data_IF_002727761081
#
_entry.id   IF_002727761081
#
_cell.length_a   1.000
_cell.length_b   1.000
_cell.length_c   1.000
_cell.angle_alpha   90.00
_cell.angle_beta   90.00
_cell.angle_gamma   90.00
#
_symmetry.space_group_name_H-M   'P 1'
#
loop_
_entity.id
_entity.type
_entity.pdbx_description
1 polymer ?
#
# COMPACT_ATOMS: atom_id res chain seq x y z
N UNK A 1 10.16 16.99 31.24
CA UNK A 1 11.16 16.40 29.87
C UNK A 1 10.66 15.59 29.17
N UNK A 2 9.75 15.39 28.36
CA UNK A 2 9.61 14.61 27.75
C UNK A 2 10.07 13.74 26.74
N UNK A 3 10.52 12.70 27.39
CA UNK A 3 11.39 11.94 26.67
C UNK A 3 10.56 11.56 24.78
N UNK A 4 11.29 12.21 23.54
CA UNK A 4 10.19 12.05 22.31
C UNK A 4 10.29 10.08 22.27
N UNK A 5 9.46 9.19 21.67
CA UNK A 5 9.28 8.05 21.76
C UNK A 5 10.38 7.81 19.96
N UNK A 6 11.14 7.40 19.84
CA UNK A 6 11.51 6.95 18.03
C UNK A 6 10.28 6.46 17.51
N UNK A 7 9.77 6.76 16.83
CA UNK A 7 9.21 6.03 15.67
C UNK A 7 9.63 4.48 15.07
N UNK A 8 9.06 3.62 15.66
CA UNK A 8 9.73 2.04 15.71
C UNK A 8 9.05 1.75 14.07
N UNK A 9 10.08 2.06 13.31
CA UNK A 9 9.97 1.56 11.90
C UNK A 9 9.93 0.31 11.61
N UNK A 10 8.19 -0.45 11.85
CA UNK A 10 8.12 -1.57 11.42
C UNK A 10 8.66 -1.93 9.84
N UNK A 11 9.80 -2.45 9.81
CA UNK A 11 10.20 -3.22 8.57
C UNK A 11 9.69 -4.09 7.96
N UNK A 12 8.28 -3.47 7.02
CA UNK A 12 7.53 -4.77 6.42
C UNK A 12 8.39 -5.83 6.10
N UNK A 13 7.80 -7.43 5.88
CA UNK A 13 8.52 -8.08 5.41
C UNK A 13 8.25 -8.55 4.64
N UNK A 14 8.51 -7.37 3.39
CA UNK A 14 7.98 -7.22 2.07
C UNK A 14 8.93 -7.39 1.39
N UNK A 15 10.00 -8.14 1.13
CA UNK A 15 10.98 -8.17 0.18
C UNK A 15 10.32 -8.25 -1.45
N UNK A 16 11.12 -7.00 -1.99
CA UNK A 16 10.75 -7.34 -3.58
C UNK A 16 12.23 -7.11 -4.33
N UNK A 17 12.62 -7.80 -5.40
CA UNK A 17 13.36 -8.36 -6.14
C UNK A 17 13.40 -6.98 -7.49
N UNK A 18 12.40 -6.14 -7.38
CA UNK A 18 12.52 -5.29 -8.62
C UNK A 18 13.10 -3.91 -7.88
N UNK A 19 13.69 -2.79 -8.99
CA UNK A 19 13.94 -2.05 -8.65
C UNK A 19 12.35 -0.74 -8.41
N UNK A 20 12.74 0.21 -7.68
CA UNK A 20 11.39 0.89 -7.70
C UNK A 20 11.30 1.56 -8.90
N UNK A 21 11.73 1.93 -9.68
CA UNK A 21 11.75 2.58 -11.05
C UNK A 21 10.47 1.61 -11.93
N UNK A 22 10.82 0.48 -11.75
CA UNK A 22 10.18 -0.98 -12.02
C UNK A 22 9.13 -1.46 -11.44
N UNK A 23 8.99 -0.98 -10.07
CA UNK A 23 8.04 -1.53 -9.20
C UNK A 23 6.82 -1.79 -9.92
N UNK A 24 5.93 -0.73 -10.54
CA UNK A 24 4.63 -1.11 -11.32
C UNK A 24 4.89 -1.38 -12.44
N UNK A 25 6.25 -2.07 -12.68
CA UNK A 25 6.26 -3.11 -13.57
C UNK A 25 5.78 -4.55 -13.23
N UNK A 26 6.71 -4.71 -11.92
CA UNK A 26 6.61 -5.74 -11.58
C UNK A 26 5.03 -6.71 -10.91
N UNK A 27 4.57 -7.85 -11.45
CA UNK A 27 3.24 -7.94 -11.04
C UNK A 27 3.01 -8.18 -9.49
N UNK A 28 4.28 -8.95 -9.15
CA UNK A 28 4.23 -9.32 -7.47
C UNK A 28 3.96 -8.32 -6.90
N UNK A 29 4.90 -7.25 -6.87
CA UNK A 29 4.53 -5.52 -6.36
C UNK A 29 3.34 -5.36 -6.48
N UNK A 30 3.05 -5.14 -7.57
CA UNK A 30 1.32 -4.50 -7.83
C UNK A 30 0.27 -5.64 -7.56
N UNK A 31 0.47 -6.87 -6.95
CA UNK A 31 -0.53 -7.63 -6.44
C UNK A 31 -0.61 -7.36 -4.76
N UNK A 32 0.57 -7.38 -4.47
CA UNK A 32 0.83 -7.30 -3.05
C UNK A 32 0.53 -5.61 -2.83
N UNK A 33 1.17 -4.63 -3.12
CA UNK A 33 0.53 -3.80 -3.02
C UNK A 33 -1.05 -3.42 -3.07
N UNK A 34 -1.97 -3.84 -4.28
CA UNK A 34 -3.46 -3.62 -4.44
C UNK A 34 -4.10 -4.63 -3.38
N UNK A 35 -3.19 -5.40 -2.81
CA UNK A 35 -4.19 -6.52 -1.70
C UNK A 35 -4.06 -6.00 0.09
N UNK A 36 -2.48 -5.63 0.12
CA UNK A 36 -2.20 -5.53 1.25
C UNK A 36 -2.48 -4.03 1.56
N UNK A 37 -1.61 -3.36 1.14
CA UNK A 37 -0.95 -1.91 1.11
C UNK A 37 -1.86 -1.22 0.96
N UNK A 38 -2.85 -0.88 -0.60
CA UNK A 38 -3.59 -0.53 -0.94
C UNK A 38 -5.10 -0.50 0.03
N UNK A 39 -5.97 -1.58 0.01
CA UNK A 39 -6.80 -2.17 0.69
C UNK A 39 -7.14 -1.49 2.32
N UNK A 40 -6.13 -2.18 3.06
CA UNK A 40 -6.04 -1.36 4.35
C UNK A 40 -5.91 0.15 4.33
N UNK A 41 -4.99 0.89 3.65
CA UNK A 41 -5.66 2.51 3.42
C UNK A 41 -6.44 2.84 2.83
N UNK A 42 -7.02 2.82 1.75
CA UNK A 42 -8.42 2.71 1.35
C UNK A 42 -9.53 3.20 2.54
N UNK A 43 -9.76 1.87 2.93
CA UNK A 43 -10.75 1.53 4.00
C UNK A 43 -10.57 2.16 5.26
N UNK A 44 -9.28 3.16 5.68
CA UNK A 44 -9.50 3.81 6.30
C UNK A 44 -9.43 5.07 6.17
N UNK A 45 -9.83 5.51 4.42
CA UNK A 45 -9.69 7.20 3.81
C UNK A 45 -11.03 7.36 4.59
N UNK A 46 -11.20 8.85 5.06
CA UNK A 46 -12.69 9.51 5.05
C UNK A 46 -13.51 9.23 3.56
N UNK A 47 -13.06 9.93 2.28
CA UNK A 47 -13.53 9.85 1.21
C UNK A 47 -13.97 8.25 0.61
N UNK A 48 -13.74 7.36 1.11
CA UNK A 48 -14.06 6.00 0.78
C UNK A 48 -15.58 5.81 1.40
N UNK A 49 -16.51 5.57 0.77
CA UNK A 49 -18.12 5.56 1.40
C UNK A 49 -18.38 4.43 1.28
N UNK A 50 -17.37 3.34 0.81
CA UNK A 50 -17.83 1.69 0.84
C UNK A 50 -17.53 1.33 2.09
N UNK A 51 -17.67 1.88 2.75
CA UNK A 51 -17.02 1.73 4.71
C UNK A 51 -18.02 0.51 5.27
N UNK A 52 -18.98 -0.27 4.78
CA UNK A 52 -20.20 -1.30 5.10
C UNK A 52 -20.49 -2.41 4.11
N UNK A 53 -19.14 -2.11 2.91
CA UNK A 53 -19.31 -3.31 2.42
C UNK A 53 -17.95 -3.83 2.15
N UNK A 54 -17.75 -5.13 2.21
CA UNK A 54 -16.48 -5.91 1.53
C UNK A 54 -15.58 -5.26 0.75
N UNK A 55 -14.72 -4.63 0.86
CA UNK A 55 -13.70 -4.22 -0.66
C UNK A 55 -13.64 -5.89 -1.16
N UNK A 56 -13.83 -6.25 -2.87
CA UNK A 56 -13.63 -7.60 -3.15
C UNK A 56 -12.26 -7.46 -3.66
N UNK A 57 -11.75 -6.47 -4.62
CA UNK A 57 -10.42 -6.66 -5.69
C UNK A 57 -10.00 -5.23 -5.87
N UNK A 58 -9.23 -4.94 -5.92
CA UNK A 58 -8.42 -3.11 -6.33
C UNK A 58 -7.55 -4.11 -7.22
N UNK A 59 -7.25 -2.88 -8.82
CA UNK A 59 -6.98 -3.23 -9.52
C UNK A 59 -6.35 -1.49 -9.76
N UNK A 60 -4.65 -1.65 -10.32
CA UNK A 60 -4.09 -0.81 -10.69
C UNK A 60 -3.93 -0.18 -12.01
N UNK A 61 -4.91 0.53 -12.61
CA UNK A 61 -5.16 0.77 -13.69
C UNK A 61 -4.02 1.80 -14.62
N UNK A 62 -3.54 2.69 -13.60
CA UNK A 62 -2.74 3.26 -14.01
C UNK A 62 -1.82 4.09 -13.00
N UNK A 63 -0.28 4.77 -13.69
CA UNK A 63 0.51 5.09 -12.43
C UNK A 63 0.87 6.05 -13.02
N UNK A 64 1.73 7.18 -12.54
CA UNK A 64 2.45 8.16 -13.09
C UNK A 64 4.37 7.61 -13.72
N UNK A 65 4.37 7.76 -14.74
CA UNK A 65 5.59 7.75 -14.70
C UNK A 65 5.67 9.44 -14.23
N UNK A 66 7.07 9.63 -13.40
CA UNK A 66 7.77 10.51 -12.99
C UNK A 66 9.07 11.19 -14.71
#
# INVERSE_FOLDING_TARGET
MSKKAKPEVNISDFQFKCHWNDAFEDSEFIKTFSTEILENYILKKRWYAGKSSTLKYIDVVDHCKL
#
